data_IF_854233415724
#
_entry.id   IF_854233415724
#
_cell.length_a   1.000
_cell.length_b   1.000
_cell.length_c   1.000
_cell.angle_alpha   90.00
_cell.angle_beta   90.00
_cell.angle_gamma   90.00
#
_symmetry.space_group_name_H-M   'P 1'
#
loop_
_entity.id
_entity.type
_entity.pdbx_description
1 polymer ?
#
# COMPACT_ATOMS: atom_id res chain seq x y z
N UNK A 1 -15.75 -5.43 -21.21
CA UNK A 1 -14.91 -5.78 -19.70
C UNK A 1 -15.62 -4.90 -18.07
N UNK A 2 -16.43 -4.32 -18.29
CA UNK A 2 -17.24 -3.97 -16.95
C UNK A 2 -18.23 -5.30 -15.97
N UNK A 3 -18.65 -5.99 -17.07
CA UNK A 3 -19.28 -7.21 -16.58
C UNK A 3 -18.48 -8.24 -15.64
N UNK A 4 -17.83 -8.07 -15.79
CA UNK A 4 -16.93 -9.14 -14.97
C UNK A 4 -16.56 -8.91 -13.37
N UNK A 5 -16.34 -6.99 -13.03
CA UNK A 5 -16.01 -6.55 -12.44
C UNK A 5 -17.23 -6.57 -11.51
N UNK A 6 -18.40 -6.62 -11.45
CA UNK A 6 -19.49 -6.65 -10.46
C UNK A 6 -19.83 -7.88 -10.65
N UNK A 7 -19.19 -9.02 -10.43
CA UNK A 7 -19.41 -10.42 -10.06
C UNK A 7 -18.99 -10.34 -8.38
N UNK A 8 -19.39 -11.32 -7.86
CA UNK A 8 -18.93 -10.96 -6.24
C UNK A 8 -17.53 -11.24 -5.90
N UNK A 9 -17.37 -11.99 -6.18
CA UNK A 9 -15.48 -12.63 -6.54
C UNK A 9 -14.77 -11.56 -6.75
N UNK A 10 -14.88 -10.57 -7.67
CA UNK A 10 -14.01 -9.25 -7.72
C UNK A 10 -14.18 -8.35 -6.68
N UNK A 11 -15.63 -8.09 -6.25
CA UNK A 11 -15.61 -7.15 -5.10
C UNK A 11 -14.49 -7.54 -3.77
N UNK A 12 -15.38 -9.08 -3.86
CA UNK A 12 -14.32 -9.45 -2.38
C UNK A 12 -12.83 -9.25 -2.74
N UNK A 13 -12.20 -9.42 -3.82
CA UNK A 13 -10.78 -9.36 -3.94
C UNK A 13 -10.38 -7.73 -3.80
N UNK A 14 -11.25 -6.75 -4.51
CA UNK A 14 -11.02 -5.42 -4.17
C UNK A 14 -11.11 -5.02 -2.82
N UNK A 15 -12.02 -6.01 -1.94
CA UNK A 15 -12.07 -5.42 -0.63
C UNK A 15 -10.44 -6.12 0.38
N UNK A 16 -10.43 -7.26 -0.55
CA UNK A 16 -8.90 -8.17 0.42
C UNK A 16 -7.46 -6.82 -0.20
N UNK A 17 -7.92 -6.61 -1.13
CA UNK A 17 -6.58 -5.83 -2.05
C UNK A 17 -6.44 -4.45 -0.63
N UNK A 18 -7.65 -3.98 -0.49
CA UNK A 18 -7.65 -2.59 0.34
C UNK A 18 -7.08 -2.98 1.51
N UNK A 19 -7.61 -4.28 2.35
CA UNK A 19 -7.22 -4.29 3.32
C UNK A 19 -6.03 -4.33 3.45
N UNK A 20 -5.16 -5.11 3.06
CA UNK A 20 -3.49 -5.64 2.52
C UNK A 20 -3.16 -4.41 2.58
N UNK A 21 -3.31 -3.43 2.29
CA UNK A 21 -2.83 -1.57 1.68
C UNK A 21 -2.88 -1.38 2.94
N UNK A 22 -3.96 -1.23 3.90
CA UNK A 22 -4.24 -0.49 5.01
C UNK A 22 -3.32 -1.10 5.94
N UNK A 23 -3.13 -2.76 6.37
CA UNK A 23 -2.09 -3.69 7.19
C UNK A 23 -0.79 -3.41 6.91
N UNK A 24 -0.88 -3.31 5.34
CA UNK A 24 1.13 -3.17 5.28
C UNK A 24 1.15 -1.54 5.35
N UNK A 25 0.42 -0.58 5.08
CA UNK A 25 1.06 1.04 6.05
C UNK A 25 0.46 0.86 6.94
N UNK A 26 0.03 0.52 7.89
CA UNK A 26 0.02 0.87 9.43
C UNK A 26 1.23 0.12 10.26
N UNK A 27 1.71 -0.93 9.28
CA UNK A 27 2.82 -2.02 9.77
C UNK A 27 4.14 -1.38 9.62
N UNK A 28 4.21 -0.32 8.53
CA UNK A 28 5.24 0.08 8.20
C UNK A 28 5.12 1.39 9.05
N UNK A 29 4.38 2.13 9.32
CA UNK A 29 4.02 3.45 10.28
C UNK A 29 4.75 2.92 11.67
N UNK A 30 4.39 1.68 12.48
CA UNK A 30 4.61 1.05 13.67
C UNK A 30 6.11 0.69 13.40
N UNK A 31 6.47 0.11 12.53
CA UNK A 31 7.86 -0.63 12.54
C UNK A 31 8.99 0.76 12.75
N UNK A 32 8.76 2.05 12.20
CA UNK A 32 9.46 2.74 12.25
C UNK A 32 9.17 3.41 13.51
N UNK A 33 8.15 3.84 14.07
CA UNK A 33 7.76 4.20 15.39
C UNK A 33 8.51 3.85 16.21
N UNK A 34 8.49 2.12 16.05
CA UNK A 34 9.00 1.36 17.36
C UNK A 34 10.43 1.72 16.80
N UNK A 35 10.81 1.52 15.88
CA UNK A 35 12.64 2.01 15.64
C UNK A 35 13.12 3.32 16.58
N UNK A 36 12.25 3.88 16.24
CA UNK A 36 13.00 5.52 16.68
C UNK A 36 12.83 5.43 18.39
N UNK A 37 11.40 5.10 18.86
CA UNK A 37 11.31 5.12 20.37
C UNK A 37 12.35 3.77 20.24
N UNK A 38 12.78 2.82 20.22
CA UNK A 38 13.85 1.77 20.57
C UNK A 38 15.12 2.31 20.47
N UNK A 39 15.45 3.32 19.50
CA UNK A 39 17.05 3.61 19.33
C UNK A 39 17.33 5.07 20.03
N UNK A 40 16.15 5.94 20.43
CA UNK A 40 16.25 6.83 20.81
C UNK A 40 16.02 6.93 22.46
N UNK A 41 14.88 6.61 23.03
CA UNK A 41 14.30 6.46 24.25
C UNK A 41 15.05 4.99 25.21
N UNK A 42 15.22 4.00 24.40
CA UNK A 42 15.97 2.61 24.85
C UNK A 42 17.54 2.61 24.94
N UNK A 43 17.82 3.63 23.70
CA UNK A 43 19.59 3.37 23.67
C UNK A 43 19.84 1.70 22.63
N UNK A 44 18.76 1.03 23.11
CA UNK A 44 18.70 -0.37 21.59
C UNK A 44 18.29 -0.40 20.34
N UNK A 45 19.72 -0.31 19.58
CA UNK A 45 19.15 -0.01 17.75
C UNK A 45 18.82 -1.77 17.51
N UNK A 46 17.35 -1.82 17.07
CA UNK A 46 17.00 -3.03 16.36
C UNK A 46 17.59 -3.43 15.37
N UNK A 47 18.54 -4.44 14.91
CA UNK A 47 19.02 -4.58 13.69
C UNK A 47 17.86 -5.83 12.73
N UNK A 48 17.86 -5.48 11.34
CA UNK A 48 16.37 -5.98 10.74
C UNK A 48 15.22 -5.31 10.26
N UNK A 49 15.44 -4.16 11.16
CA UNK A 49 13.86 -3.65 11.07
C UNK A 49 14.19 -3.13 9.48
N UNK A 50 14.93 -2.61 9.13
CA UNK A 50 14.65 -2.05 7.33
C UNK A 50 14.43 -2.74 6.33
N UNK A 51 15.50 -4.15 6.64
CA UNK A 51 14.44 -4.89 6.07
C UNK A 51 13.12 -6.04 6.43
N UNK A 52 12.84 -5.74 7.59
CA UNK A 52 11.06 -6.29 7.17
C UNK A 52 10.49 -5.20 7.01
N UNK A 53 10.66 -3.30 6.96
CA UNK A 53 9.66 -2.92 6.72
C UNK A 53 10.15 -2.50 4.79
N UNK A 54 11.03 -2.73 4.37
CA UNK A 54 11.10 -2.67 3.07
C UNK A 54 10.71 -4.01 2.28
N UNK A 55 9.99 -5.22 3.11
CA UNK A 55 9.35 -6.45 2.73
C UNK A 55 8.27 -6.52 2.16
N UNK A 56 8.04 -5.54 3.94
CA UNK A 56 6.36 -4.80 3.64
C UNK A 56 6.30 -4.12 2.52
N UNK A 57 6.92 -2.89 2.56
CA UNK A 57 6.84 -2.05 1.14
C UNK A 57 6.32 -2.33 -0.11
N UNK A 58 7.36 -4.06 -0.22
CA UNK A 58 6.88 -4.23 -1.54
C UNK A 58 5.66 -4.49 -1.67
N UNK A 59 4.86 -5.25 -0.52
CA UNK A 59 3.53 -5.75 -0.93
C UNK A 59 2.60 -4.39 -0.47
N UNK A 60 2.76 -3.09 0.00
CA UNK A 60 1.99 -2.01 -0.29
C UNK A 60 2.07 -1.50 -1.65
N UNK A 61 3.63 -1.34 -2.07
CA UNK A 61 4.23 -0.79 -3.55
C UNK A 61 3.05 -1.63 -4.77
N UNK A 62 3.40 -3.33 -4.61
CA UNK A 62 2.30 -4.31 -5.52
C UNK A 62 0.51 -3.94 -5.28
N UNK A 63 -0.16 -3.61 -4.47
CA UNK A 63 -0.95 -3.34 -4.15
C UNK A 63 -1.49 -2.41 -4.62
N UNK A 64 -0.89 -1.43 -4.39
CA UNK A 64 -1.44 0.36 -4.38
C UNK A 64 -0.88 0.34 -6.61
N UNK A 65 0.67 -0.16 -6.80
CA UNK A 65 0.23 -0.32 -8.45
C UNK A 65 -1.09 -0.96 -9.06
N UNK A 66 -1.60 -2.19 -8.57
CA UNK A 66 -2.73 -2.49 -8.76
C UNK A 66 -3.93 -2.22 -8.77
N UNK A 67 -4.01 -1.05 -7.53
CA UNK A 67 -5.73 -0.18 -7.32
C UNK A 67 -5.17 1.22 -8.34
N UNK A 68 -4.14 1.44 -8.51
CA UNK A 68 -3.80 2.95 -9.69
C UNK A 68 -3.77 2.68 -11.01
N UNK A 69 -3.82 1.19 -11.02
CA UNK A 69 -4.10 0.77 -12.80
C UNK A 69 -5.63 0.49 -13.18
N UNK A 70 -6.56 -0.21 -12.21
CA UNK A 70 -7.64 -0.20 -12.11
C UNK A 70 -8.71 0.91 -11.73
N UNK A 71 -8.19 2.00 -11.08
CA UNK A 71 -8.79 3.24 -11.44
C UNK A 71 -8.63 3.94 -12.78
N UNK A 72 -7.96 3.68 -13.80
CA UNK A 72 -7.79 4.07 -14.79
C UNK A 72 -7.58 5.45 -15.14
N UNK A 73 -7.40 6.25 -14.21
CA UNK A 73 -6.80 7.63 -14.33
C UNK A 73 -5.07 7.99 -15.01
N UNK A 74 -5.65 7.65 -16.76
CA UNK A 74 -4.96 7.97 -17.19
C UNK A 74 -5.13 9.94 -16.98
N UNK A 75 -4.46 10.71 -16.89
CA UNK A 75 -4.25 12.03 -16.73
C UNK A 75 -4.77 12.40 -17.91
N UNK A 76 -5.91 12.28 -18.56
CA UNK A 76 -6.48 13.35 -19.72
C UNK A 76 -6.04 14.64 -19.37
N UNK A 77 -5.29 14.89 -20.02
CA UNK A 77 -4.51 16.05 -20.73
C UNK A 77 -5.44 16.42 -21.59
N UNK A 78 -6.86 16.63 -21.43
CA UNK A 78 -7.57 17.30 -22.60
C UNK A 78 -7.49 18.75 -22.31
N UNK A 79 -6.61 19.35 -23.55
CA UNK A 79 -5.67 20.14 -23.41
C UNK A 79 -6.87 21.03 -24.63
N UNK A 80 -8.46 20.61 -25.02
CA UNK A 80 -8.98 20.99 -26.06
C UNK A 80 -10.22 21.89 -25.74
N UNK A 81 -10.08 22.78 -24.89
CA UNK A 81 -11.79 23.62 -24.46
C UNK A 81 -11.04 25.00 -24.51
N UNK A 82 -10.83 25.71 -25.56
CA UNK A 82 -10.71 26.86 -26.44
C UNK A 82 -10.81 27.10 -27.67
#
# INVERSE_FOLDING_TARGET
MLAIVNTKFWRVLGILQKIIMIISSMAILTLVLVQVLLRYVFVMPLMGVEEVATMVGFWLYFMGASWGTAERSHIKADLMQA
#
